data_IF_982845425740
#
_entry.id   IF_982845425740
#
_cell.length_a   1.000
_cell.length_b   1.000
_cell.length_c   1.000
_cell.angle_alpha   90.00
_cell.angle_beta   90.00
_cell.angle_gamma   90.00
#
_symmetry.space_group_name_H-M   'P 1'
#
loop_
_entity.id
_entity.type
_entity.pdbx_description
1 polymer ?
#
# COMPACT_ATOMS: atom_id res chain seq x y z
N UNK A 1 -16.11 1.36 -11.72
CA UNK A 1 -14.90 1.58 -10.95
C UNK A 1 -14.03 0.57 -11.70
N UNK A 2 -12.58 0.86 -11.98
CA UNK A 2 -11.60 0.30 -12.92
C UNK A 2 -10.56 -0.57 -12.25
N UNK A 3 -10.35 -1.30 -12.43
CA UNK A 3 -8.97 -2.49 -12.27
C UNK A 3 -7.87 -2.59 -13.09
N UNK A 4 -6.97 -2.14 -12.44
CA UNK A 4 -5.65 -1.72 -13.04
C UNK A 4 -4.06 -2.33 -12.57
N UNK A 5 -3.18 -1.84 -13.31
CA UNK A 5 -2.34 -2.06 -12.71
C UNK A 5 -1.16 -3.50 -12.96
N UNK A 6 -0.47 -4.50 -11.86
CA UNK A 6 0.17 -5.94 -12.13
C UNK A 6 -0.47 -6.65 -12.59
N UNK A 7 -2.14 -6.62 -12.47
CA UNK A 7 -2.94 -7.40 -12.68
C UNK A 7 -4.17 -6.51 -13.69
N UNK A 8 -4.61 -7.32 -14.66
CA UNK A 8 -5.55 -6.55 -15.69
C UNK A 8 -4.84 -5.64 -16.64
N UNK A 9 -5.19 -4.73 -17.23
CA UNK A 9 -5.04 -3.76 -18.36
C UNK A 9 -4.16 -2.45 -17.26
N UNK A 10 -3.46 -2.20 -18.02
CA UNK A 10 -2.50 -0.90 -17.24
C UNK A 10 -3.37 0.48 -17.60
N UNK A 11 -2.97 1.13 -16.39
CA UNK A 11 -3.72 1.97 -15.89
C UNK A 11 -3.57 3.05 -16.85
N UNK A 12 -2.60 3.62 -17.94
CA UNK A 12 -2.69 4.25 -18.59
C UNK A 12 -3.69 3.91 -20.06
N UNK A 13 -3.80 2.51 -20.08
CA UNK A 13 -4.99 2.30 -21.27
C UNK A 13 -6.14 2.32 -20.90
N UNK A 14 -6.47 2.47 -19.23
CA UNK A 14 -7.58 2.24 -18.82
C UNK A 14 -8.16 3.67 -18.93
N UNK A 15 -7.33 4.12 -18.45
CA UNK A 15 -7.91 5.89 -18.37
C UNK A 15 -8.09 6.41 -19.86
N UNK A 16 -7.41 6.19 -20.57
CA UNK A 16 -7.44 6.38 -21.92
C UNK A 16 -8.93 5.92 -22.35
N UNK A 17 -9.37 4.73 -22.54
CA UNK A 17 -10.07 4.17 -22.94
C UNK A 17 -11.66 4.11 -22.35
N UNK A 18 -11.85 4.09 -20.75
CA UNK A 18 -12.77 4.29 -20.10
C UNK A 18 -12.57 5.24 -19.00
N UNK A 19 -13.73 5.80 -18.45
CA UNK A 19 -13.93 7.07 -17.57
C UNK A 19 -14.58 6.50 -15.96
N UNK A 20 -13.62 6.18 -14.79
CA UNK A 20 -14.14 5.66 -13.88
C UNK A 20 -13.98 6.72 -12.96
N UNK A 21 -14.82 6.98 -11.95
CA UNK A 21 -14.71 7.74 -10.67
C UNK A 21 -13.78 7.18 -9.95
N UNK A 22 -13.22 5.94 -9.88
CA UNK A 22 -12.47 5.01 -8.62
C UNK A 22 -11.55 4.07 -9.74
N UNK A 23 -10.67 3.89 -9.30
CA UNK A 23 -9.65 2.50 -9.74
C UNK A 23 -9.07 2.29 -8.45
N UNK A 24 -9.29 0.77 -8.70
CA UNK A 24 -8.31 -0.13 -7.93
C UNK A 24 -6.84 -0.56 -8.74
N UNK A 25 -6.05 -0.40 -8.30
CA UNK A 25 -4.79 -0.63 -8.51
C UNK A 25 -3.74 -1.10 -8.06
N UNK A 26 -3.18 -2.66 -8.53
CA UNK A 26 -2.63 -3.76 -7.91
C UNK A 26 -0.83 -3.05 -8.32
N UNK A 27 -0.17 -2.77 -7.35
CA UNK A 27 1.49 -2.31 -7.41
C UNK A 27 2.25 -3.32 -7.43
N UNK A 28 3.04 -3.39 -7.82
CA UNK A 28 4.29 -4.26 -7.40
C UNK A 28 5.22 -2.80 -6.57
N UNK A 29 6.38 -3.78 -5.75
CA UNK A 29 7.32 -3.02 -5.65
C UNK A 29 8.34 -2.04 -6.39
N UNK A 30 8.58 -2.58 -8.13
CA UNK A 30 9.04 -2.21 -8.75
C UNK A 30 8.29 -1.16 -9.29
N UNK A 31 7.11 -1.48 -9.81
CA UNK A 31 6.46 0.34 -9.88
C UNK A 31 6.30 1.36 -8.76
N UNK A 32 6.32 0.72 -7.94
CA UNK A 32 6.47 1.95 -6.50
C UNK A 32 8.00 2.55 -6.68
N UNK A 33 9.22 2.18 -7.62
CA UNK A 33 10.07 2.59 -7.14
C UNK A 33 10.44 4.03 -8.15
N UNK A 34 9.54 3.83 -8.77
CA UNK A 34 9.49 4.80 -10.00
C UNK A 34 8.18 6.04 -10.11
N UNK A 35 7.48 5.77 -8.81
CA UNK A 35 6.46 6.92 -8.60
C UNK A 35 6.87 7.79 -7.40
N UNK A 36 6.98 9.09 -8.15
CA UNK A 36 7.86 9.74 -7.09
C UNK A 36 6.59 10.69 -6.30
N UNK A 37 5.34 11.08 -7.48
CA UNK A 37 4.13 11.98 -7.06
C UNK A 37 2.93 11.25 -6.83
N UNK A 38 2.42 9.95 -7.12
CA UNK A 38 1.31 9.37 -7.02
C UNK A 38 1.16 9.41 -5.07
N UNK A 39 -0.09 10.17 -5.51
CA UNK A 39 -0.98 9.34 -4.26
C UNK A 39 -2.06 8.96 -3.99
N UNK A 40 -1.91 7.28 -2.84
CA UNK A 40 -3.15 6.80 -2.96
C UNK A 40 -4.39 6.95 -1.70
N UNK A 41 -5.35 7.43 -2.19
CA UNK A 41 -6.39 8.03 -1.34
C UNK A 41 -7.00 6.70 -0.06
N UNK A 42 -6.51 5.09 -0.69
CA UNK A 42 -6.89 4.27 0.39
C UNK A 42 -5.47 3.76 -0.20
N UNK A 43 -4.36 3.08 0.54
CA UNK A 43 -3.82 1.92 0.71
C UNK A 43 -3.71 0.96 1.40
N UNK A 44 -3.36 -0.82 0.44
CA UNK A 44 -3.59 -1.76 1.30
C UNK A 44 -2.22 -2.27 1.00
N UNK A 45 -1.31 -2.95 2.49
CA UNK A 45 -0.65 -3.50 2.18
C UNK A 45 -0.79 -4.94 3.01
N UNK A 46 -0.99 -6.00 1.98
CA UNK A 46 -0.84 -7.39 2.37
C UNK A 46 -0.27 -7.66 3.72
N UNK A 47 1.14 -8.26 2.95
CA UNK A 47 2.06 -8.79 3.77
C UNK A 47 3.69 -7.62 3.00
N UNK A 48 4.57 -8.31 3.90
CA UNK A 48 6.18 -8.27 3.59
C UNK A 48 6.81 -9.41 3.30
N UNK A 49 6.65 -10.20 2.46
CA UNK A 49 7.94 -11.32 2.93
C UNK A 49 9.18 -11.41 1.57
N UNK A 50 10.25 -11.87 2.26
CA UNK A 50 11.30 -11.79 0.92
C UNK A 50 10.85 -12.18 -0.31
N UNK A 51 10.73 -11.87 -0.84
CA UNK A 51 11.03 -11.58 -2.45
C UNK A 51 12.10 -10.96 -3.26
N UNK A 52 12.32 -10.97 -4.35
CA UNK A 52 12.49 -10.33 -5.32
C UNK A 52 14.16 -9.59 -4.70
N UNK A 53 14.71 -10.17 -4.02
CA UNK A 53 15.71 -9.74 -3.17
C UNK A 53 16.84 -8.78 -3.99
N UNK A 54 17.14 -9.83 -5.17
CA UNK A 54 18.38 -9.84 -6.36
C UNK A 54 17.94 -8.31 -6.76
N UNK A 55 17.15 -7.65 -6.93
CA UNK A 55 16.49 -6.15 -7.61
C UNK A 55 16.81 -5.45 -6.20
N UNK A 56 17.13 -5.11 -4.93
CA UNK A 56 17.03 -4.57 -3.84
C UNK A 56 18.59 -5.14 -2.81
N UNK A 57 19.65 -5.15 -4.00
CA UNK A 57 20.81 -5.19 -3.98
C UNK A 57 20.91 -6.34 -2.73
N UNK A 58 20.30 -7.59 -2.44
CA UNK A 58 20.23 -8.06 -1.55
C UNK A 58 19.69 -7.67 0.64
N UNK A 59 19.70 -6.34 0.32
CA UNK A 59 18.90 -5.90 1.30
C UNK A 59 17.36 -6.12 1.38
N UNK A 60 17.29 -6.37 2.62
CA UNK A 60 15.78 -6.57 3.34
C UNK A 60 15.00 -4.83 3.23
N UNK A 61 15.90 -4.39 4.11
CA UNK A 61 15.20 -2.90 4.56
C UNK A 61 14.87 -1.91 2.78
N UNK A 62 15.38 -1.93 1.64
CA UNK A 62 15.63 -1.44 0.69
C UNK A 62 14.10 -2.14 -0.17
N UNK A 63 13.84 -3.09 -0.09
CA UNK A 63 12.36 -4.26 -0.48
C UNK A 63 11.28 -2.98 0.62
N UNK A 64 11.50 -3.38 2.14
CA UNK A 64 10.55 -2.96 2.73
C UNK A 64 10.17 -1.68 2.59
N UNK A 65 11.25 -0.56 2.39
CA UNK A 65 11.17 0.73 1.66
C UNK A 65 10.47 0.84 0.44
N UNK A 66 10.32 0.42 -0.82
CA UNK A 66 9.91 0.04 -1.79
C UNK A 66 8.36 -0.17 -1.45
N UNK A 67 7.96 -1.04 -0.52
CA UNK A 67 6.81 -1.33 -0.54
C UNK A 67 5.70 -0.42 0.50
N UNK A 68 6.81 0.23 0.87
CA UNK A 68 6.22 1.25 2.28
C UNK A 68 5.88 2.24 1.13
N UNK A 69 6.71 2.45 -0.26
CA UNK A 69 6.31 3.58 -0.57
C UNK A 69 4.96 4.25 -1.27
N UNK A 70 4.05 3.19 -1.17
CA UNK A 70 2.29 3.30 -1.53
C UNK A 70 2.11 3.76 -0.47
N UNK A 71 2.50 4.68 0.24
CA UNK A 71 2.05 5.59 1.78
C UNK A 71 2.71 6.75 0.72
N UNK A 72 3.49 7.11 0.61
CA UNK A 72 4.06 8.74 -0.10
C UNK A 72 3.28 8.95 -0.61
N UNK A 73 3.07 10.30 0.29
CA UNK A 73 2.74 11.43 -0.27
C UNK A 73 0.62 11.55 -0.11
N UNK A 74 0.48 10.60 1.06
CA UNK A 74 -0.64 10.81 1.96
C UNK A 74 -0.91 11.79 2.86
N UNK A 75 -2.09 12.12 2.66
CA UNK A 75 -2.29 13.02 3.98
C UNK A 75 -3.33 12.63 5.40
N UNK A 76 -3.64 13.65 6.00
CA UNK A 76 -4.69 12.89 6.98
C UNK A 76 -6.03 12.58 6.46
N UNK A 77 -6.17 12.44 5.34
CA UNK A 77 -7.60 12.35 4.78
C UNK A 77 -7.89 11.07 4.06
N UNK A 78 -6.76 10.15 3.69
CA UNK A 78 -6.18 9.28 3.29
C UNK A 78 -6.36 7.96 4.50
N UNK A 79 -6.58 6.57 4.20
CA UNK A 79 -6.27 5.45 4.43
C UNK A 79 -4.99 4.78 4.39
N UNK A 80 -4.57 4.26 5.12
CA UNK A 80 -3.46 3.28 5.31
C UNK A 80 -4.09 1.97 6.24
N UNK A 81 -4.57 0.65 5.09
CA UNK A 81 -4.58 -0.30 6.07
C UNK A 81 -4.05 -1.75 5.62
N UNK A 82 -3.40 -2.23 6.97
CA UNK A 82 -2.38 -3.29 6.46
C UNK A 82 -2.30 -4.80 7.52
N UNK A 83 -2.07 -5.15 7.37
CA UNK A 83 -1.88 -6.64 8.04
C UNK A 83 -1.39 -6.27 9.49
N UNK A 84 -2.33 -6.48 10.59
CA UNK A 84 -2.06 -6.32 11.94
C UNK A 84 -0.91 -7.67 12.46
N UNK A 85 -0.85 -8.41 11.78
CA UNK A 85 -0.02 -9.86 12.57
C UNK A 85 1.33 -9.96 11.84
N UNK A 86 1.62 -8.84 10.65
CA UNK A 86 2.82 -8.76 10.11
C UNK A 86 3.95 -8.20 11.15
N UNK A 87 4.96 -8.97 11.65
CA UNK A 87 5.77 -8.36 11.88
C UNK A 87 6.38 -7.18 11.78
N UNK A 88 7.00 -7.64 10.64
CA UNK A 88 7.82 -6.47 9.52
C UNK A 88 7.23 -5.41 9.25
N UNK A 89 5.82 -5.40 9.17
CA UNK A 89 4.89 -4.27 9.07
C UNK A 89 4.91 -2.75 10.58
N UNK A 90 4.09 -4.34 11.46
CA UNK A 90 4.04 -3.68 12.50
C UNK A 90 5.60 -2.50 12.94
N UNK A 91 6.71 -3.10 12.91
CA UNK A 91 8.06 -2.45 13.19
C UNK A 91 8.17 -1.42 12.22
N UNK A 92 7.86 -1.52 11.06
CA UNK A 92 8.27 -0.30 10.35
C UNK A 92 7.32 0.73 10.20
N UNK A 93 5.89 0.44 10.70
CA UNK A 93 4.75 1.85 10.90
C UNK A 93 5.54 2.85 11.55
N UNK A 94 6.04 2.71 12.39
CA UNK A 94 6.78 4.03 13.21
C UNK A 94 8.00 4.89 12.52
N UNK A 95 8.62 4.04 11.42
CA UNK A 95 9.64 4.40 10.83
C UNK A 95 9.56 5.42 9.63
N UNK A 96 8.04 4.81 9.01
CA UNK A 96 8.00 6.08 7.97
C UNK A 96 6.73 7.29 8.06
N UNK A 97 6.74 7.52 8.87
CA UNK A 97 6.24 9.11 9.54
C UNK A 97 4.89 9.21 8.87
N UNK A 98 3.85 8.00 8.96
CA UNK A 98 2.70 7.90 8.29
C UNK A 98 1.93 8.63 8.64
N UNK A 99 1.04 9.58 8.00
CA UNK A 99 0.01 10.96 7.88
C UNK A 99 -1.18 10.11 7.93
N UNK A 100 -1.89 8.96 7.10
CA UNK A 100 -2.75 8.65 7.11
C UNK A 100 -3.49 8.13 8.06
N UNK A 101 -4.79 7.86 8.47
CA UNK A 101 -5.48 6.93 9.02
C UNK A 101 -4.94 5.75 9.04
N UNK A 102 -4.75 4.70 10.36
CA UNK A 102 -4.11 3.68 10.16
C UNK A 102 -5.59 2.72 10.55
N UNK A 103 -5.85 2.08 9.85
CA UNK A 103 -6.78 0.81 9.92
C UNK A 103 -5.80 -1.06 9.58
N UNK A 104 -6.05 -1.11 10.82
CA UNK A 104 -4.93 -2.69 11.00
C UNK A 104 -6.33 -4.06 10.89
N UNK A 105 -5.94 -4.93 10.22
CA UNK A 105 -6.52 -5.94 10.08
C UNK A 105 -5.56 -7.50 10.32
N UNK A 106 -6.82 -8.05 11.01
CA UNK A 106 -5.75 -9.34 11.28
C UNK A 106 -7.25 -10.79 11.14
N UNK A 107 -6.86 -11.73 10.54
CA UNK A 107 -6.99 -13.31 10.17
C UNK A 107 -8.37 -13.65 11.10
N UNK A 108 -7.69 -13.47 12.22
CA UNK A 108 -8.35 -14.23 13.30
C UNK A 108 -8.78 -13.67 15.04
N UNK A 109 -8.67 -12.14 15.05
CA UNK A 109 -9.30 -11.62 16.56
C UNK A 109 -9.76 -10.16 15.98
N UNK A 110 -10.52 -10.62 16.90
CA UNK A 110 -11.02 -9.15 17.18
C UNK A 110 -10.14 -8.30 17.61
N UNK A 111 -10.04 -7.54 16.46
CA UNK A 111 -9.18 -5.78 16.65
C UNK A 111 -9.89 -5.10 17.16
N UNK A 112 -9.93 -4.91 18.11
CA UNK A 112 -10.68 -4.15 19.45
C UNK A 112 -10.25 -2.61 18.88
N UNK A 113 -10.23 -2.84 18.00
CA UNK A 113 -10.18 -0.90 17.52
C UNK A 113 -11.15 -0.70 16.58
N UNK A 114 -12.28 0.04 16.95
CA UNK A 114 -13.03 -0.47 15.57
C UNK A 114 -13.01 0.59 14.27
N UNK A 115 -12.57 -0.20 12.96
CA UNK A 115 -12.53 0.28 12.09
C UNK A 115 -14.29 1.27 12.22
N UNK A 116 -14.95 1.03 12.73
CA UNK A 116 -16.32 1.58 12.76
C UNK A 116 -15.88 3.41 13.50
N UNK A 117 -15.05 3.03 14.53
CA UNK A 117 -15.45 4.74 15.38
C UNK A 117 -14.22 5.46 14.38
N UNK A 118 -14.98 6.27 13.48
CA UNK A 118 -14.45 7.74 13.29
C UNK A 118 -14.58 8.30 14.35
N UNK A 119 -13.62 9.26 14.82
CA UNK A 119 -13.83 10.33 15.66
C UNK A 119 -15.07 11.29 14.46
#
# INVERSE_FOLDING_TARGET
MGLAGNIGKSLALQVAEEKHDYYVIELSSFQLDNMYNFRADIAVLMNITPDHLDRYDHCMQNYIDAKFRITQNQTTDDAFIFWNDDPIIKQELAKHGLKAHLYPFAAVKEVSYCLCRRP
#
